data_IF_836954369741
#
_entry.id   IF_836954369741
#
_cell.length_a   1.000
_cell.length_b   1.000
_cell.length_c   1.000
_cell.angle_alpha   90.00
_cell.angle_beta   90.00
_cell.angle_gamma   90.00
#
_symmetry.space_group_name_H-M   'P 1'
#
loop_
_entity.id
_entity.type
_entity.pdbx_description
1 polymer ?
#
# COMPACT_ATOMS: atom_id res chain seq x y z
N UNK A 1 26.37 16.65 21.36
CA UNK A 1 25.50 16.64 20.37
C UNK A 1 24.49 18.34 21.31
N UNK A 2 24.05 19.48 19.96
CA UNK A 2 23.78 20.25 21.06
C UNK A 2 22.33 20.28 21.55
N UNK A 3 21.91 20.69 22.28
CA UNK A 3 20.86 20.73 22.92
C UNK A 3 19.62 20.65 22.21
N UNK A 4 19.29 21.36 20.89
CA UNK A 4 18.51 21.91 19.95
C UNK A 4 18.19 20.74 19.58
N UNK A 5 19.60 19.92 18.90
CA UNK A 5 19.31 18.31 18.12
C UNK A 5 18.35 17.40 18.86
N UNK A 6 18.42 17.31 20.35
CA UNK A 6 17.73 16.84 21.33
C UNK A 6 16.29 16.87 21.43
N UNK A 7 15.97 17.91 21.23
CA UNK A 7 14.10 18.51 21.00
C UNK A 7 13.85 17.83 20.16
N UNK A 8 14.68 17.78 18.34
CA UNK A 8 13.81 17.39 17.32
C UNK A 8 14.18 15.68 17.33
N UNK A 9 14.49 14.97 18.45
CA UNK A 9 14.84 13.59 18.20
C UNK A 9 13.42 12.81 18.94
N UNK A 10 12.60 14.05 20.04
CA UNK A 10 11.59 13.10 20.54
C UNK A 10 10.58 13.64 19.41
N UNK A 11 9.18 12.87 19.88
CA UNK A 11 7.91 13.11 19.33
C UNK A 11 6.99 14.00 20.26
N UNK A 12 7.13 14.83 20.29
CA UNK A 12 5.96 15.71 21.18
C UNK A 12 5.43 16.57 20.37
N UNK A 13 4.20 17.39 21.11
CA UNK A 13 3.08 18.08 20.56
C UNK A 13 3.87 19.58 19.71
N UNK A 14 3.63 19.69 19.13
CA UNK A 14 4.36 21.30 19.13
C UNK A 14 5.13 21.18 18.37
N UNK A 15 6.05 20.88 18.26
CA UNK A 15 7.69 20.11 17.65
C UNK A 15 7.54 20.08 16.43
N UNK A 16 8.49 20.37 15.19
CA UNK A 16 8.85 20.48 13.96
C UNK A 16 8.70 19.01 13.48
N UNK A 17 9.02 17.87 14.17
CA UNK A 17 9.05 16.53 13.81
C UNK A 17 7.79 16.34 14.32
N UNK A 18 7.10 16.43 15.18
CA UNK A 18 5.38 15.85 15.17
C UNK A 18 4.79 16.39 13.46
N UNK A 19 4.99 17.93 13.04
CA UNK A 19 4.10 17.76 12.19
C UNK A 19 4.70 17.18 11.01
N UNK A 20 5.59 16.94 10.39
CA UNK A 20 6.50 16.10 10.19
C UNK A 20 6.03 14.74 9.84
N UNK A 21 5.64 13.81 11.64
CA UNK A 21 5.50 12.95 11.48
C UNK A 21 3.83 12.59 11.29
N UNK A 22 3.01 13.81 11.97
CA UNK A 22 1.57 13.39 11.96
C UNK A 22 1.55 13.73 10.27
N UNK A 23 1.93 14.53 9.20
CA UNK A 23 1.50 14.70 8.25
C UNK A 23 2.72 14.23 7.07
N UNK A 24 3.14 13.27 6.72
CA UNK A 24 4.72 13.32 5.52
C UNK A 24 4.28 14.07 4.51
N UNK A 25 5.34 15.08 4.51
CA UNK A 25 6.10 16.34 3.75
C UNK A 25 6.59 15.57 2.19
N UNK A 26 6.79 14.60 1.93
CA UNK A 26 7.35 14.45 1.01
C UNK A 26 6.36 13.78 0.26
N UNK A 27 6.44 13.60 -0.84
CA UNK A 27 5.62 13.00 -2.00
C UNK A 27 6.00 11.16 -2.23
N UNK A 28 5.12 10.59 -1.85
CA UNK A 28 5.54 9.25 -1.87
C UNK A 28 4.60 8.85 -2.96
N UNK A 29 5.51 7.91 -4.40
CA UNK A 29 4.58 7.40 -5.40
C UNK A 29 5.00 5.98 -5.69
N UNK A 30 3.51 5.64 -5.40
CA UNK A 30 3.43 4.35 -5.70
C UNK A 30 3.32 3.68 -7.10
N UNK A 31 4.32 2.82 -7.09
CA UNK A 31 3.86 2.09 -8.57
C UNK A 31 3.51 1.10 -8.77
N UNK A 32 2.28 0.32 -9.34
CA UNK A 32 2.12 -1.03 -9.21
C UNK A 32 1.98 -1.52 -10.99
N UNK A 33 2.66 -2.35 -11.00
CA UNK A 33 3.32 -3.65 -12.04
C UNK A 33 2.25 -4.94 -12.12
N UNK A 34 1.48 -4.80 -13.07
CA UNK A 34 0.48 -6.14 -13.48
C UNK A 34 1.58 -7.15 -14.00
N UNK A 35 1.11 -8.66 -13.80
CA UNK A 35 1.67 -9.42 -14.72
C UNK A 35 -0.07 -9.91 -15.65
N UNK A 36 0.06 -9.73 -16.81
CA UNK A 36 -1.32 -10.05 -17.63
C UNK A 36 -0.51 -11.51 -18.17
N UNK A 37 -1.73 -12.54 -17.63
CA UNK A 37 -1.78 -13.89 -18.41
C UNK A 37 -2.21 -13.99 -20.14
N UNK A 38 -0.93 -14.40 -20.82
CA UNK A 38 -1.84 -14.46 -22.06
C UNK A 38 -2.03 -15.69 -22.95
N UNK A 39 -1.79 -16.68 -22.15
CA UNK A 39 -2.21 -18.25 -22.54
C UNK A 39 -3.10 -19.01 -21.74
N UNK A 40 -4.27 -18.27 -21.13
CA UNK A 40 -5.19 -18.75 -19.89
C UNK A 40 -5.26 -20.23 -19.97
N UNK A 41 -6.07 -20.45 -20.94
CA UNK A 41 -6.48 -21.55 -21.82
C UNK A 41 -6.06 -22.36 -21.71
N UNK A 42 -4.75 -22.36 -22.33
CA UNK A 42 -3.75 -23.28 -22.46
C UNK A 42 -3.07 -23.69 -20.97
N UNK A 43 -2.47 -22.69 -20.56
CA UNK A 43 -2.18 -23.24 -18.97
C UNK A 43 -2.97 -24.00 -18.50
N UNK A 44 -4.23 -24.01 -17.81
CA UNK A 44 -4.95 -24.06 -17.35
C UNK A 44 -5.31 -26.26 -17.78
N UNK A 45 -5.40 -25.82 -19.87
CA UNK A 45 -5.55 -27.19 -20.20
C UNK A 45 -4.13 -28.35 -19.83
N UNK A 46 -3.33 -27.69 -19.09
CA UNK A 46 -1.88 -28.40 -18.84
C UNK A 46 -1.14 -28.33 -20.19
N UNK A 47 -1.32 -27.59 -21.03
CA UNK A 47 -0.59 -28.10 -22.24
C UNK A 47 0.42 -27.33 -22.65
N UNK A 48 0.73 -26.12 -22.24
CA UNK A 48 1.89 -25.18 -21.98
C UNK A 48 2.01 -23.93 -20.96
N UNK A 49 3.52 -24.00 -20.44
CA UNK A 49 3.51 -23.26 -19.08
C UNK A 49 2.70 -21.87 -19.66
N UNK A 50 2.64 -21.19 -18.38
CA UNK A 50 1.99 -19.84 -18.32
C UNK A 50 2.98 -18.64 -18.82
N UNK A 51 2.65 -17.88 -19.50
CA UNK A 51 2.85 -16.81 -20.59
C UNK A 51 2.31 -14.91 -19.78
N UNK A 52 3.38 -14.59 -19.34
CA UNK A 52 2.81 -13.44 -18.76
C UNK A 52 3.67 -11.97 -19.18
N UNK A 53 2.74 -11.40 -19.27
CA UNK A 53 3.56 -10.02 -20.40
C UNK A 53 3.77 -9.10 -18.80
N UNK A 54 4.05 -7.42 -18.21
CA UNK A 54 4.03 -7.19 -17.29
C UNK A 54 3.15 -5.43 -18.11
N UNK A 55 2.67 -5.32 -17.17
CA UNK A 55 1.68 -3.76 -17.60
C UNK A 55 2.19 -3.03 -16.29
N UNK A 56 2.52 -1.83 -16.87
CA UNK A 56 2.72 -0.82 -15.99
C UNK A 56 3.89 0.18 -15.94
N UNK A 57 3.98 0.90 -15.49
CA UNK A 57 3.32 1.13 -14.02
C UNK A 57 2.02 2.10 -14.07
N UNK A 58 1.10 2.07 -13.05
CA UNK A 58 0.24 2.87 -13.20
C UNK A 58 0.35 3.10 -11.71
N UNK A 59 0.85 4.46 -11.74
CA UNK A 59 1.37 5.57 -10.45
C UNK A 59 0.32 6.33 -9.90
N UNK A 60 0.44 6.39 -8.35
CA UNK A 60 -0.36 7.09 -7.45
C UNK A 60 0.72 7.69 -6.56
N UNK A 61 -0.07 8.97 -6.23
CA UNK A 61 0.72 9.92 -5.24
C UNK A 61 0.03 9.31 -3.79
N UNK A 62 0.67 8.32 -2.72
CA UNK A 62 -0.02 8.12 -1.55
C UNK A 62 0.61 9.16 -0.47
N UNK A 63 -0.52 10.07 -0.26
CA UNK A 63 -0.48 10.53 1.20
C UNK A 63 -0.69 10.17 2.35
N UNK A 64 -0.32 10.04 3.58
CA UNK A 64 -0.40 9.17 5.07
C UNK A 64 -0.65 10.75 6.01
N UNK A 65 -1.53 10.38 6.67
CA UNK A 65 -2.24 11.60 7.66
C UNK A 65 -1.88 10.35 9.08
N UNK A 66 -2.08 11.01 10.13
CA UNK A 66 -2.19 10.19 11.33
C UNK A 66 -3.41 10.84 12.26
N UNK A 67 -4.21 10.08 12.45
CA UNK A 67 -5.52 10.91 13.07
C UNK A 67 -5.79 10.43 14.19
N UNK A 68 -6.98 11.09 15.24
CA UNK A 68 -7.17 10.50 16.28
C UNK A 68 -5.93 10.21 17.16
N UNK A 69 -4.95 11.17 17.34
CA UNK A 69 -3.59 10.84 18.17
C UNK A 69 -3.91 11.31 19.60
N UNK A 70 -3.47 10.54 20.60
CA UNK A 70 -3.54 10.10 21.68
C UNK A 70 -2.52 9.98 22.36
N UNK A 71 -1.86 10.51 23.64
CA UNK A 71 -0.66 10.54 24.25
C UNK A 71 -1.13 9.90 25.62
N UNK A 72 0.07 8.46 25.87
CA UNK A 72 -0.10 7.54 27.06
C UNK A 72 0.64 8.22 27.94
N UNK A 73 0.49 8.01 29.05
CA UNK A 73 0.96 8.29 30.06
C UNK A 73 2.45 7.31 30.28
N UNK A 74 2.32 6.39 30.01
CA UNK A 74 3.74 5.15 29.46
C UNK A 74 4.47 5.55 28.27
N UNK A 75 4.34 7.26 27.85
CA UNK A 75 5.34 7.51 27.09
C UNK A 75 5.00 6.90 25.21
N UNK A 76 3.71 6.51 25.08
CA UNK A 76 3.59 6.17 24.11
C UNK A 76 2.70 6.62 23.13
N UNK A 77 2.09 6.55 21.93
CA UNK A 77 1.15 7.53 21.06
C UNK A 77 0.49 6.63 20.15
N UNK A 78 -0.77 6.53 20.59
CA UNK A 78 -1.93 5.84 19.36
C UNK A 78 -2.49 6.97 18.13
N UNK A 79 -2.83 5.66 17.42
CA UNK A 79 -3.23 6.80 16.36
C UNK A 79 -3.73 6.16 15.16
N UNK A 80 -4.73 6.79 14.22
CA UNK A 80 -5.10 6.03 12.72
C UNK A 80 -4.14 6.58 12.25
N UNK A 81 -3.74 5.37 11.09
CA UNK A 81 -3.09 6.31 9.66
C UNK A 81 -3.92 6.03 8.83
N UNK A 82 -4.65 7.01 7.91
CA UNK A 82 -4.70 6.94 6.78
C UNK A 82 -4.13 7.48 5.96
N UNK A 83 -4.23 6.42 4.50
CA UNK A 83 -3.81 6.32 3.19
C UNK A 83 -4.63 6.97 2.20
N UNK A 84 -4.09 7.97 1.52
CA UNK A 84 -5.11 8.26 0.47
C UNK A 84 -3.63 7.91 -0.84
N UNK A 85 -4.92 7.65 -1.68
CA UNK A 85 -4.00 7.19 -2.80
C UNK A 85 -4.91 8.51 -4.11
N UNK A 86 -3.73 9.28 -5.14
CA UNK A 86 -4.40 10.10 -6.37
C UNK A 86 -3.76 9.54 -7.42
N UNK A 87 -4.38 8.94 -8.18
CA UNK A 87 -3.74 8.65 -10.05
C UNK A 87 -2.63 9.81 -10.13
N UNK A 88 -1.76 9.74 -10.88
CA UNK A 88 -0.54 10.34 -11.69
C UNK A 88 -0.64 9.75 -12.94
N UNK A 89 -1.49 10.31 -13.95
CA UNK A 89 -1.54 10.01 -15.49
C UNK A 89 -0.12 10.44 -15.99
N UNK A 90 0.57 11.21 -15.43
CA UNK A 90 1.69 11.33 -16.76
C UNK A 90 3.19 10.51 -16.40
N UNK A 91 2.87 9.85 -14.58
CA UNK A 91 3.82 9.16 -14.62
C UNK A 91 3.36 7.41 -14.97
N UNK A 92 2.35 7.40 -15.31
CA UNK A 92 1.54 6.24 -15.87
C UNK A 92 1.67 5.34 -17.41
N UNK A 93 1.96 4.79 -17.80
CA UNK A 93 2.25 3.70 -19.16
C UNK A 93 1.11 3.28 -19.42
N UNK A 94 -0.07 3.01 -18.85
CA UNK A 94 -1.23 2.45 -19.43
C UNK A 94 -2.45 3.34 -19.01
N UNK A 95 -3.66 2.57 -19.27
CA UNK A 95 -4.86 3.09 -18.80
C UNK A 95 -5.62 2.15 -17.53
N UNK A 96 -6.38 3.39 -16.67
CA UNK A 96 -6.90 2.31 -15.92
C UNK A 96 -8.03 1.57 -16.43
N UNK A 97 -8.72 1.98 -17.57
CA UNK A 97 -9.28 0.64 -17.99
C UNK A 97 -8.87 -0.19 -18.99
N UNK A 98 -7.24 -0.46 -18.64
CA UNK A 98 -6.82 -1.66 -18.93
C UNK A 98 -7.29 -2.78 -18.61
N UNK A 99 -7.28 -3.95 -19.59
CA UNK A 99 -7.67 -5.33 -19.12
C UNK A 99 -6.83 -5.83 -18.98
N UNK A 100 -6.69 -6.38 -17.81
CA UNK A 100 -5.56 -7.39 -17.15
C UNK A 100 -6.70 -9.00 -16.86
N UNK A 101 -6.02 -9.64 -17.22
CA UNK A 101 -6.00 -11.43 -17.06
C UNK A 101 -5.21 -12.04 -15.77
N UNK A 102 -5.62 -12.17 -14.45
CA UNK A 102 -5.20 -12.70 -13.72
C UNK A 102 -5.55 -13.82 -13.13
N UNK A 103 -5.08 -14.43 -12.02
CA UNK A 103 -5.43 -15.30 -11.14
C UNK A 103 -7.02 -14.98 -10.56
N UNK A 104 -8.08 -15.48 -10.47
CA UNK A 104 -9.10 -15.29 -9.78
C UNK A 104 -8.76 -15.57 -8.13
N UNK A 105 -8.49 -14.26 -7.47
CA UNK A 105 -8.26 -14.69 -6.55
C UNK A 105 -9.28 -15.30 -5.09
N UNK A 106 -10.48 -14.49 -5.41
CA UNK A 106 -11.81 -14.50 -4.40
C UNK A 106 -12.01 -15.89 -4.33
N UNK A 107 -11.79 -16.68 -5.60
CA UNK A 107 -11.92 -18.35 -5.75
C UNK A 107 -10.86 -18.72 -5.24
N UNK A 108 -9.81 -18.25 -5.09
CA UNK A 108 -8.85 -19.22 -4.45
C UNK A 108 -8.50 -18.76 -2.62
N UNK A 109 -8.80 -17.67 -2.17
CA UNK A 109 -9.09 -17.73 -0.98
C UNK A 109 -10.59 -18.02 -0.04
N UNK A 110 -11.35 -18.12 -1.56
CA UNK A 110 -12.32 -19.08 -0.43
C UNK A 110 -12.80 -20.46 0.13
N UNK A 111 -12.04 -21.08 -0.25
CA UNK A 111 -12.21 -22.72 0.59
C UNK A 111 -10.81 -22.64 1.22
N UNK A 112 -10.23 -21.63 1.39
CA UNK A 112 -9.19 -21.22 2.64
C UNK A 112 -9.62 -20.85 4.10
N UNK A 113 -11.23 -20.01 3.81
CA UNK A 113 -11.75 -19.28 4.30
C UNK A 113 -12.42 -20.66 5.56
N UNK A 114 -12.13 -21.54 4.77
CA UNK A 114 -13.11 -22.73 5.10
C UNK A 114 -12.32 -23.52 6.20
N UNK A 115 -11.14 -23.32 6.54
CA UNK A 115 -10.32 -24.15 7.16
C UNK A 115 -10.22 -23.53 8.63
N UNK A 116 -10.60 -23.63 9.88
CA UNK A 116 -10.53 -22.82 11.04
C UNK A 116 -10.25 -21.77 11.12
N UNK A 117 -11.90 -21.22 11.08
CA UNK A 117 -12.76 -20.17 11.95
C UNK A 117 -13.58 -21.42 13.00
N UNK A 118 -13.24 -22.33 13.95
CA UNK A 118 -13.57 -22.39 14.90
C UNK A 118 -13.13 -21.18 16.14
N UNK A 119 -13.92 -20.24 16.23
CA UNK A 119 -13.44 -19.29 17.76
C UNK A 119 -13.10 -20.67 18.98
N UNK A 120 -12.32 -20.09 19.25
CA UNK A 120 -11.57 -20.66 20.75
C UNK A 120 -10.80 -19.04 21.31
#
# INVERSE_FOLDING_TARGET
MSQDARKNLVLEEGNEVYASWQRTPVPIYVKYYFFNYTNPVEYLAGRQKPRLEEHGPYTFLETREKINITWNDNGTVSYRQVKRYYFQPDMTKGSLDDVITTINMPMIVSPVFRINLFFF
#
